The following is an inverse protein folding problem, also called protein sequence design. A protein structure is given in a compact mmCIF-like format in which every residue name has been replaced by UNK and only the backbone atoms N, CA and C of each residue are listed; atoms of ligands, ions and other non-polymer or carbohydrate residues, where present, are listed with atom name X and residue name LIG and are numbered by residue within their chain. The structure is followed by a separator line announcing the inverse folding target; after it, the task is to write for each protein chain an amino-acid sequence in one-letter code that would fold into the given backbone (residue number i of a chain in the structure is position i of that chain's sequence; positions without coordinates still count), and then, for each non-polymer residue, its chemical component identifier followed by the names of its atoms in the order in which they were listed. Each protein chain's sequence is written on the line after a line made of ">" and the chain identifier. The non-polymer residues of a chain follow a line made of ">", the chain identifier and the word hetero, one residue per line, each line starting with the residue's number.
data_IF_178192451987
#
_entry.id   IF_178192451987
#
_cell.length_a   1.000
_cell.length_b   1.000
_cell.length_c   1.000
_cell.angle_alpha   90.00
_cell.angle_beta   90.00
_cell.angle_gamma   90.00
#
_symmetry.space_group_name_H-M   'P 1'
#
loop_
_entity.id
_entity.type
_entity.pdbx_description
1 polymer ?
#
# COMPACT_ATOMS: atom_id res chain seq x y z
N UNK A 1 -19.40 -19.47 -4.89
CA UNK A 1 -18.62 -19.93 -5.58
C UNK A 1 -17.99 -18.27 -6.43
N UNK A 2 -18.95 -17.30 -7.10
CA UNK A 2 -18.16 -16.03 -7.53
C UNK A 2 -17.23 -15.75 -6.58
N UNK A 3 -17.34 -15.74 -4.87
CA UNK A 3 -16.28 -14.72 -4.38
C UNK A 3 -14.91 -15.57 -4.28
N UNK A 4 -15.63 -16.81 -4.15
CA UNK A 4 -14.06 -17.66 -4.33
C UNK A 4 -12.73 -17.68 -5.52
N UNK A 5 -13.84 -17.53 -7.28
CA UNK A 5 -13.15 -17.45 -8.05
C UNK A 5 -12.26 -15.65 -8.07
N UNK A 6 -12.71 -14.81 -7.58
CA UNK A 6 -12.65 -13.64 -7.58
C UNK A 6 -11.37 -13.64 -6.61
N UNK A 7 -11.43 -14.08 -5.72
CA UNK A 7 -10.11 -14.06 -4.79
C UNK A 7 -9.25 -15.23 -5.54
N UNK A 8 -9.17 -15.94 -6.10
CA UNK A 8 -8.43 -16.55 -6.51
C UNK A 8 -7.74 -15.79 -8.24
N UNK A 9 -8.33 -15.30 -8.71
CA UNK A 9 -8.06 -14.73 -9.94
C UNK A 9 -7.30 -12.90 -9.13
N UNK A 10 -7.63 -12.66 -8.14
CA UNK A 10 -6.92 -11.84 -7.34
C UNK A 10 -5.42 -12.16 -7.13
N UNK A 11 -5.65 -13.28 -6.41
CA UNK A 11 -3.86 -13.87 -5.47
C UNK A 11 -3.33 -13.76 -7.46
N UNK A 12 -4.19 -14.88 -8.44
CA UNK A 12 -3.00 -15.24 -9.75
C UNK A 12 -2.58 -13.92 -10.07
N UNK A 13 -3.11 -12.91 -9.83
CA UNK A 13 -2.69 -11.62 -10.58
C UNK A 13 -1.50 -10.75 -9.68
N UNK A 14 -1.65 -11.38 -8.20
CA UNK A 14 -0.94 -10.71 -7.44
C UNK A 14 0.68 -11.35 -7.58
N UNK A 15 0.61 -12.13 -7.73
CA UNK A 15 1.57 -13.80 -8.18
C UNK A 15 2.65 -12.93 -9.49
N UNK A 16 1.85 -12.84 -10.66
CA UNK A 16 2.10 -12.43 -12.10
C UNK A 16 3.02 -11.27 -11.76
N UNK A 17 2.20 -10.08 -11.30
CA UNK A 17 2.73 -8.79 -11.55
C UNK A 17 4.06 -8.54 -10.33
N UNK A 18 3.79 -9.78 -9.15
CA UNK A 18 4.99 -9.50 -8.31
C UNK A 18 6.36 -10.08 -9.34
N UNK A 19 5.89 -11.50 -9.80
CA UNK A 19 6.91 -12.15 -10.47
C UNK A 19 7.90 -10.97 -11.90
N UNK A 20 6.95 -10.66 -12.46
CA UNK A 20 7.50 -9.59 -13.55
C UNK A 20 8.04 -8.17 -12.62
N UNK A 21 7.73 -7.34 -11.87
CA UNK A 21 8.11 -6.66 -11.30
C UNK A 21 9.62 -6.81 -10.50
N UNK A 22 9.86 -8.62 -10.10
CA UNK A 22 11.03 -8.82 -9.55
C UNK A 22 11.93 -8.87 -10.76
N UNK A 23 11.20 -9.79 -12.30
CA UNK A 23 12.54 -9.68 -13.32
C UNK A 23 12.81 -8.46 -13.86
N UNK A 24 12.25 -7.58 -13.96
CA UNK A 24 12.34 -5.98 -14.41
C UNK A 24 13.16 -5.29 -13.70
N UNK A 25 13.62 -5.23 -12.04
CA UNK A 25 14.34 -4.85 -11.26
C UNK A 25 15.64 -5.50 -11.39
N UNK A 26 15.61 -6.90 -11.70
CA UNK A 26 16.87 -8.02 -11.90
C UNK A 26 17.35 -7.62 -12.81
N UNK A 27 17.10 -7.56 -14.20
CA UNK A 27 17.63 -7.34 -15.27
C UNK A 27 18.60 -5.57 -15.30
N UNK A 28 17.25 -4.64 -14.57
CA UNK A 28 18.27 -3.63 -13.96
C UNK A 28 19.63 -3.93 -13.15
N UNK A 29 19.70 -4.58 -12.15
CA UNK A 29 20.86 -4.83 -11.59
C UNK A 29 22.05 -5.43 -11.84
N UNK A 30 21.58 -6.58 -12.71
CA UNK A 30 22.48 -7.11 -13.74
C UNK A 30 23.34 -6.12 -14.77
N UNK A 31 22.93 -5.48 -15.43
CA UNK A 31 22.90 -4.03 -16.46
C UNK A 31 23.73 -3.20 -16.21
N UNK A 32 23.86 -2.90 -14.75
CA UNK A 32 25.09 -1.67 -14.41
C UNK A 32 25.33 -1.83 -13.45
N UNK A 33 26.63 -1.53 -13.27
CA UNK A 33 28.12 -1.42 -12.19
C UNK A 33 27.45 -0.48 -11.40
N UNK A 34 26.42 -0.17 -11.08
CA UNK A 34 26.21 1.44 -10.26
C UNK A 34 25.72 0.51 -9.18
N UNK A 35 26.22 1.04 -7.65
CA UNK A 35 26.02 0.76 -6.53
C UNK A 35 24.43 1.27 -5.94
N UNK A 36 23.33 0.08 -6.61
CA UNK A 36 22.02 0.36 -5.65
C UNK A 36 21.72 0.67 -4.38
N UNK A 37 20.99 1.57 -4.06
CA UNK A 37 20.69 1.84 -2.62
C UNK A 37 19.96 0.42 -1.77
N UNK A 38 19.18 -0.01 -2.44
CA UNK A 38 19.29 -1.74 -1.75
C UNK A 38 19.64 -2.96 -2.47
N UNK A 39 19.98 -4.04 -1.52
CA UNK A 39 20.27 -5.16 -1.36
C UNK A 39 19.17 -5.61 -2.90
N UNK A 40 19.73 -6.85 -3.41
CA UNK A 40 18.57 -7.30 -4.55
C UNK A 40 17.23 -8.24 -3.53
N UNK A 41 17.54 -8.82 -2.59
CA UNK A 41 16.89 -9.47 -1.02
C UNK A 41 16.03 -8.82 -0.80
N UNK A 42 16.93 -7.41 -0.25
CA UNK A 42 15.75 -6.00 0.35
C UNK A 42 14.40 -6.11 -0.73
N UNK A 43 15.11 -5.78 -2.46
CA UNK A 43 14.24 -5.17 -2.83
C UNK A 43 13.39 -5.99 -3.49
N UNK A 44 13.46 -7.65 -3.35
CA UNK A 44 12.54 -8.80 -3.76
C UNK A 44 11.15 -9.00 -2.75
N UNK A 45 11.71 -8.79 -1.28
CA UNK A 45 10.89 -8.86 -0.16
C UNK A 45 9.80 -7.42 -0.09
N UNK A 46 10.70 -6.54 -0.70
CA UNK A 46 9.65 -5.10 -0.89
C UNK A 46 8.20 -5.06 -1.49
N UNK A 47 9.12 -6.02 -2.60
CA UNK A 47 8.04 -5.77 -3.96
C UNK A 47 7.02 -6.96 -3.16
N UNK A 48 7.52 -8.08 -2.91
CA UNK A 48 6.47 -9.30 -2.58
C UNK A 48 5.14 -8.60 -1.34
N UNK A 49 5.82 -7.98 -0.42
CA UNK A 49 5.10 -7.04 0.78
C UNK A 49 3.76 -6.28 0.00
N UNK A 50 4.49 -5.15 -1.27
CA UNK A 50 3.79 -4.76 -1.68
C UNK A 50 2.34 -5.40 -2.36
N UNK A 51 2.64 -6.67 -3.15
CA UNK A 51 1.75 -7.62 -3.53
C UNK A 51 0.76 -8.29 -2.56
N UNK A 52 1.51 -8.73 -1.45
CA UNK A 52 0.69 -9.30 -0.18
C UNK A 52 -0.07 -8.39 0.36
N UNK A 53 0.26 -7.33 0.93
CA UNK A 53 -0.47 -5.99 1.08
C UNK A 53 -1.05 -5.03 0.42
N UNK A 54 -1.23 -5.29 -1.02
CA UNK A 54 -1.91 -4.72 -2.03
C UNK A 54 -3.19 -3.94 -1.77
N UNK A 55 -4.13 -4.91 -1.00
CA UNK A 55 -5.45 -4.31 -0.62
C UNK A 55 -5.51 -3.62 0.40
N UNK A 56 -4.60 -3.68 1.17
CA UNK A 56 -4.47 -2.47 2.55
C UNK A 56 -4.03 -1.55 2.06
N UNK A 57 -2.69 -1.12 1.57
CA UNK A 57 -1.87 -0.03 1.28
C UNK A 57 -2.11 0.82 0.01
N UNK A 58 -3.34 0.33 -1.03
CA UNK A 58 -3.50 0.96 -2.55
C UNK A 58 -4.38 2.16 -2.24
N UNK A 59 -4.05 3.23 -1.90
CA UNK A 59 -5.23 5.11 -2.05
C UNK A 59 -6.14 4.91 -2.89
N UNK A 60 -6.28 4.45 -4.70
CA UNK A 60 -7.11 4.73 -5.09
C UNK A 60 -8.36 3.77 -5.29
N UNK A 61 -8.62 3.24 -4.48
CA UNK A 61 -9.76 2.39 -3.60
C UNK A 61 -10.49 2.76 -3.24
N UNK A 62 -12.01 2.85 -4.91
CA UNK A 62 -13.10 3.30 -4.35
C UNK A 62 -14.26 2.45 -3.66
N UNK A 63 -14.74 3.58 -2.70
CA UNK A 63 -15.97 2.81 -2.15
C UNK A 63 -17.59 3.36 -2.76
N UNK A 64 -17.67 2.28 -3.47
CA UNK A 64 -18.81 2.48 -4.74
C UNK A 64 -19.82 2.74 -3.92
N UNK A 65 -20.47 2.08 -2.86
CA UNK A 65 -22.06 2.69 -1.83
C UNK A 65 -21.80 4.02 -2.13
N UNK A 66 -20.48 4.27 -1.03
CA UNK A 66 -20.16 5.98 -0.96
C UNK A 66 -20.72 6.26 -2.33
N UNK A 67 -20.05 6.71 -3.16
CA UNK A 67 -19.75 7.44 -4.64
C UNK A 67 -21.20 7.71 -5.37
N UNK A 68 -22.02 6.47 -5.08
CA UNK A 68 -23.01 6.04 -5.89
C UNK A 68 -24.56 7.22 -5.06
N UNK A 69 -24.50 6.96 -3.52
CA UNK A 69 -24.83 8.21 -3.06
C UNK A 69 -24.61 9.29 -3.01
N UNK A 70 -23.34 9.94 -3.05
CA UNK A 70 -22.98 11.25 -3.39
C UNK A 70 -24.19 11.20 -4.96
N UNK A 71 -23.68 10.87 -6.25
CA UNK A 71 -24.36 10.86 -7.33
C UNK A 71 -25.72 11.13 -7.45
N UNK A 72 -26.31 10.17 -6.59
CA UNK A 72 -27.97 10.60 -6.32
C UNK A 72 -28.15 11.00 -5.45
N UNK A 73 -27.61 11.85 -4.76
CA UNK A 73 -28.20 12.98 -3.52
C UNK A 73 -28.41 11.94 -2.51
N UNK A 74 -28.20 10.65 -2.18
CA UNK A 74 -28.53 10.24 -0.96
C UNK A 74 -28.01 10.22 -0.16
N UNK A 75 -26.84 11.18 -0.43
CA UNK A 75 -26.07 11.10 0.68
C UNK A 75 -26.61 12.31 2.02
N UNK A 76 -27.91 13.01 1.30
CA UNK A 76 -28.26 13.74 2.27
C UNK A 76 -29.07 12.93 3.48
N UNK A 77 -29.88 11.59 3.22
CA UNK A 77 -30.24 10.89 4.25
C UNK A 77 -29.20 9.83 5.49
N UNK A 78 -27.96 9.69 4.53
CA UNK A 78 -26.88 9.66 5.88
C UNK A 78 -26.55 10.46 6.81
N UNK A 79 -26.44 11.92 6.31
CA UNK A 79 -25.94 12.80 7.40
C UNK A 79 -27.31 13.25 7.94
N UNK A 80 -28.37 12.73 7.66
CA UNK A 80 -29.70 13.07 9.41
C UNK A 80 -29.45 12.26 10.20
N UNK A 81 -28.47 11.13 9.90
CA UNK A 81 -28.64 9.82 10.61
C UNK A 81 -28.36 10.15 12.26
N UNK A 82 -28.59 9.73 13.16
CA UNK A 82 -27.81 10.27 14.88
C UNK A 82 -26.94 9.14 14.94
N UNK A 83 -25.89 9.56 14.64
CA UNK A 83 -24.53 8.43 14.16
C UNK A 83 -23.40 9.21 13.55
N UNK A 84 -22.33 9.57 14.18
CA UNK A 84 -20.87 10.15 13.39
C UNK A 84 -20.66 9.51 12.23
N UNK A 85 -21.03 10.33 10.60
CA UNK A 85 -20.30 10.22 9.72
C UNK A 85 -19.73 9.92 9.20
N UNK A 86 -18.71 10.79 10.15
CA UNK A 86 -17.05 9.97 9.51
C UNK A 86 -16.84 9.13 10.28
N UNK A 87 -16.65 8.60 11.65
CA UNK A 87 -16.41 7.34 11.97
C UNK A 87 -17.31 6.08 10.98
N UNK A 88 -18.15 6.20 10.82
CA UNK A 88 -19.25 5.49 10.35
C UNK A 88 -18.61 4.75 8.90
N UNK A 89 -18.54 6.16 7.82
CA UNK A 89 -17.53 5.00 6.81
C UNK A 89 -16.00 5.58 6.44
N UNK A 90 -15.77 5.48 7.54
CA UNK A 90 -14.30 5.14 8.38
C UNK A 90 -14.06 3.61 8.66
N UNK A 91 -15.00 3.60 9.49
CA UNK A 91 -15.08 1.88 10.19
C UNK A 91 -15.43 1.14 8.78
N UNK A 92 -16.60 1.38 7.98
CA UNK A 92 -16.46 0.85 6.98
C UNK A 92 -15.58 0.39 6.15
N UNK A 93 -15.21 1.64 5.28
CA UNK A 93 -13.70 0.96 4.53
C UNK A 93 -12.62 0.36 4.98
N UNK A 94 -11.94 0.76 6.03
CA UNK A 94 -11.06 -0.17 6.86
C UNK A 94 -11.12 -1.36 7.14
N UNK A 95 -13.01 -1.47 7.43
CA UNK A 95 -12.98 -2.89 7.37
C UNK A 95 -13.11 -3.90 6.48
N UNK A 96 -13.26 -3.17 5.45
CA UNK A 96 -13.26 -3.95 3.92
C UNK A 96 -12.10 -4.20 2.95
N UNK A 97 -10.94 -2.96 3.59
CA UNK A 97 -9.83 -2.98 3.03
C UNK A 97 -9.09 -4.08 4.38
N UNK A 98 -9.02 -4.53 5.15
CA UNK A 98 -8.66 -5.37 6.32
C UNK A 98 -9.40 -7.10 5.65
N UNK A 99 -10.97 -6.75 5.27
CA UNK A 99 -11.00 -8.29 4.84
C UNK A 99 -10.56 -9.10 3.53
N UNK A 100 -10.49 -7.79 2.73
CA UNK A 100 -9.77 -8.11 1.39
C UNK A 100 -8.10 -8.60 1.63
N UNK A 101 -7.43 -8.18 2.20
CA UNK A 101 -6.28 -8.39 2.59
C UNK A 101 -5.99 -9.49 3.24
N UNK A 102 -7.01 -9.99 4.31
CA UNK A 102 -6.95 -11.34 4.90
C UNK A 102 -6.94 -12.74 4.20
N UNK A 103 -7.69 -12.24 3.35
CA UNK A 103 -8.15 -13.71 2.33
C UNK A 103 -6.73 -13.38 1.25
N UNK A 104 -6.19 -12.56 0.73
CA UNK A 104 -5.07 -12.65 -0.22
C UNK A 104 -3.47 -12.91 0.20
N UNK A 105 -3.16 -12.31 1.45
CA UNK A 105 -2.07 -11.93 1.65
C UNK A 105 -1.03 -13.25 2.08
N UNK A 106 -2.01 -14.15 2.92
CA UNK A 106 -1.19 -15.52 3.17
C UNK A 106 -1.07 -16.34 2.26
N UNK A 107 -1.70 -16.57 0.97
CA UNK A 107 -1.49 -17.34 -0.50
C UNK A 107 0.16 -16.63 -0.98
N UNK A 108 -0.11 -15.46 -1.11
CA UNK A 108 1.08 -14.51 -1.71
C UNK A 108 2.37 -15.29 -1.18
N UNK A 109 2.10 -14.59 0.46
CA UNK A 109 3.52 -14.86 0.96
C UNK A 109 4.09 -16.21 1.31
N UNK A 110 3.01 -17.64 1.31
CA UNK A 110 3.57 -18.58 1.11
C UNK A 110 4.17 -18.61 0.13
N UNK A 111 3.61 -18.45 -1.19
CA UNK A 111 4.35 -18.78 -2.68
C UNK A 111 5.52 -17.99 -2.79
N UNK A 112 5.75 -16.75 -2.19
CA UNK A 112 6.96 -15.92 -2.67
C UNK A 112 8.09 -16.89 -1.83
N UNK A 113 7.63 -17.32 -0.50
CA UNK A 113 8.62 -17.99 0.41
C UNK A 113 9.03 -19.48 -0.23
N UNK A 114 8.09 -19.82 -1.38
CA UNK A 114 8.74 -20.96 -1.62
C UNK A 114 9.47 -21.15 -3.05
N UNK A 115 9.01 -20.27 -3.88
CA UNK A 115 10.42 -19.98 -5.05
C UNK A 115 11.66 -20.01 -4.66
N UNK A 116 12.14 -20.16 -5.81
CA UNK A 116 13.69 -20.43 -6.07
C UNK A 116 14.49 -18.84 -5.62
N UNK A 117 15.60 -18.89 -5.54
CA UNK A 117 16.70 -17.77 -5.35
C UNK A 117 16.48 -17.84 -6.91
N UNK A 118 16.77 -16.41 -7.44
CA UNK A 118 16.63 -15.20 -6.57
C UNK A 118 15.41 -14.57 -6.12
N UNK A 119 14.50 -14.93 -6.85
CA UNK A 119 12.85 -14.68 -6.70
C UNK A 119 11.89 -14.76 -5.43
N UNK A 120 13.08 -15.54 -4.09
CA UNK A 120 12.34 -16.23 -2.96
C UNK A 120 12.17 -14.72 -1.96
N UNK A 121 11.34 -14.50 -1.13
CA UNK A 121 10.86 -13.79 -0.60
C UNK A 121 11.81 -14.05 1.10
N UNK A 122 12.56 -13.50 1.73
CA UNK A 122 13.34 -13.79 2.26
C UNK A 122 12.52 -13.83 3.94
N UNK A 123 13.09 -13.99 4.97
CA UNK A 123 12.64 -13.93 6.51
C UNK A 123 12.94 -12.10 6.53
N UNK A 124 12.71 -11.74 7.79
CA UNK A 124 12.98 -10.46 8.02
C UNK A 124 14.21 -10.56 8.67
N UNK A 125 14.81 -9.72 8.94
CA UNK A 125 16.42 -9.37 9.46
C UNK A 125 16.89 -10.46 10.81
N UNK A 126 15.49 -9.11 12.01
CA UNK A 126 15.38 -9.57 13.54
C UNK A 126 13.98 -9.77 13.52
N UNK A 127 13.92 -10.04 14.84
CA UNK A 127 12.24 -9.88 15.19
C UNK A 127 12.21 -8.68 15.39
N UNK A 128 12.63 -7.79 15.94
CA UNK A 128 12.73 -6.08 16.31
C UNK A 128 11.79 -5.70 14.36
N UNK A 129 12.72 -6.22 13.82
CA UNK A 129 11.93 -5.41 12.44
C UNK A 129 11.20 -6.07 11.79
N UNK A 130 11.02 -7.34 12.32
CA UNK A 130 9.52 -7.68 12.30
C UNK A 130 8.01 -7.17 12.84
N UNK A 131 8.18 -7.08 14.94
CA UNK A 131 7.38 -6.19 15.28
C UNK A 131 7.37 -4.84 14.53
N UNK A 132 8.37 -4.08 14.25
CA UNK A 132 8.16 -3.11 14.22
C UNK A 132 7.65 -2.33 12.83
N UNK A 133 7.72 -3.23 11.48
CA UNK A 133 6.90 -3.73 10.14
C UNK A 133 5.31 -4.22 10.62
N UNK A 134 4.94 -4.92 11.10
CA UNK A 134 3.45 -5.03 11.98
C UNK A 134 2.59 -3.77 12.54
N UNK A 135 3.73 -2.89 13.30
CA UNK A 135 3.03 -1.60 13.98
C UNK A 135 3.09 -0.62 13.14
N UNK A 136 3.91 -0.23 12.19
CA UNK A 136 4.20 0.59 11.09
C UNK A 136 3.31 0.13 10.15
N UNK A 137 2.82 -1.27 10.19
CA UNK A 137 1.72 -1.45 8.95
C UNK A 137 0.34 -1.06 9.24
N UNK A 138 0.00 -1.03 10.71
CA UNK A 138 -1.29 -1.03 11.34
C UNK A 138 -1.74 0.89 11.10
N UNK A 139 -0.74 1.40 11.30
CA UNK A 139 -0.67 2.65 11.45
C UNK A 139 -0.46 3.30 10.00
N UNK A 140 -0.22 2.69 8.77
CA UNK A 140 -0.04 2.39 7.34
C UNK A 140 -1.58 2.75 6.94
N UNK A 141 -2.45 1.58 7.65
CA UNK A 141 -3.99 1.16 7.10
C UNK A 141 -4.57 2.19 7.98
N UNK A 142 -4.29 2.56 8.96
CA UNK A 142 -5.14 3.84 9.23
C UNK A 142 -5.03 4.88 8.49
N UNK A 143 -3.62 5.56 8.02
CA UNK A 143 -3.56 6.74 7.49
C UNK A 143 -4.06 6.28 6.10
N UNK A 144 -3.77 5.65 5.59
CA UNK A 144 -4.35 5.30 4.14
C UNK A 144 -5.69 5.14 4.01
N UNK A 145 -6.61 4.73 5.28
CA UNK A 145 -7.87 5.09 5.44
C UNK A 145 -8.29 6.46 5.26
N UNK A 146 -7.74 6.98 6.25
CA UNK A 146 -8.00 8.52 6.67
C UNK A 146 -7.66 9.48 5.31
N UNK A 147 -6.70 9.35 4.34
CA UNK A 147 -6.53 10.18 3.51
C UNK A 147 -7.47 9.74 1.98
N UNK A 148 -7.71 8.69 2.43
CA UNK A 148 -8.91 8.35 1.50
C UNK A 148 -10.52 8.78 1.90
N UNK A 149 -10.25 8.88 2.97
CA UNK A 149 -11.84 9.56 3.36
C UNK A 149 -11.34 11.00 3.11
N UNK A 150 -10.83 11.37 3.40
CA UNK A 150 -10.61 12.95 2.85
C UNK A 150 -10.75 13.32 1.85
N UNK A 151 -10.84 12.05 0.98
CA UNK A 151 -10.60 12.55 -0.80
C UNK A 151 -12.01 12.09 -1.08
N UNK A 152 -13.10 11.43 -0.41
CA UNK A 152 -14.54 11.12 -0.30
C UNK A 152 -15.94 12.17 -0.31
N UNK A 153 -14.35 12.80 1.19
CA UNK A 153 -15.73 14.05 1.78
C UNK A 153 -15.32 15.45 0.38
N UNK A 154 -14.24 15.36 0.10
CA UNK A 154 -13.91 16.24 -0.99
C UNK A 154 -15.15 16.01 -2.13
N UNK A 155 -15.32 14.64 -2.66
CA UNK A 155 -16.51 14.55 -4.02
C UNK A 155 -17.72 15.17 -3.00
N UNK A 156 -17.84 14.64 -2.05
CA UNK A 156 -19.59 15.66 -1.80
C UNK A 156 -19.45 16.97 -2.25
N UNK A 157 -18.16 17.81 -2.27
CA UNK A 157 -18.70 19.29 -2.36
C UNK A 157 -18.42 19.21 -3.95
N UNK A 158 -17.32 18.63 -4.75
CA UNK A 158 -17.01 18.27 -6.23
C UNK A 158 -18.16 17.89 -7.02
N UNK A 159 -18.69 16.78 -6.75
CA UNK A 159 -19.60 16.16 -7.39
C UNK A 159 -19.06 15.48 -8.51
N UNK A 160 -18.16 15.18 -8.61
CA UNK A 160 -16.54 14.52 -9.44
C UNK A 160 -15.90 13.73 -8.84
N UNK A 161 -16.31 12.47 -8.91
CA UNK A 161 -14.97 11.52 -8.80
C UNK A 161 -13.79 11.21 -9.34
N UNK A 162 -14.49 11.66 -10.97
CA UNK A 162 -12.82 10.87 -11.33
C UNK A 162 -11.87 12.49 -11.76
N UNK A 163 -11.93 13.40 -11.33
CA UNK A 163 -10.53 14.14 -11.08
C UNK A 163 -9.77 13.75 -9.43
N UNK A 164 -10.78 13.40 -8.11
CA UNK A 164 -10.27 13.23 -7.20
C UNK A 164 -9.53 12.37 -7.10
N UNK A 165 -10.27 11.23 -7.82
CA UNK A 165 -9.31 9.82 -8.29
C UNK A 165 -8.61 9.41 -8.66
N UNK A 166 -8.33 10.55 -10.07
CA UNK A 166 -7.11 10.20 -10.91
C UNK A 166 -6.47 11.04 -10.40
N UNK A 167 -6.22 12.00 -9.34
CA UNK A 167 -5.29 12.90 -8.54
C UNK A 167 -4.82 12.14 -7.41
N UNK A 168 -5.68 10.87 -6.73
CA UNK A 168 -5.49 10.02 -5.64
C UNK A 168 -4.30 9.46 -6.17
N UNK A 169 -4.52 8.91 -7.43
CA UNK A 169 -4.23 7.77 -8.36
C UNK A 169 -2.74 7.73 -8.60
N UNK A 170 -2.40 9.36 -9.29
CA UNK A 170 -0.94 9.35 -9.57
C UNK A 170 -0.48 10.06 -8.80
N UNK A 171 -0.24 11.23 -7.19
CA UNK A 171 0.02 11.71 -6.37
C UNK A 171 0.54 10.50 -5.60
N UNK A 172 -0.69 9.64 -5.10
CA UNK A 172 -0.78 8.82 -4.06
C UNK A 172 0.15 7.39 -4.40
N UNK A 173 0.21 7.24 -5.47
CA UNK A 173 0.85 5.77 -6.06
C UNK A 173 1.91 6.31 -6.18
N UNK A 174 2.38 7.27 -6.60
CA UNK A 174 4.20 7.52 -6.35
C UNK A 174 4.49 7.95 -5.36
N UNK A 175 3.90 8.84 -5.04
CA UNK A 175 4.50 9.34 -3.41
C UNK A 175 4.62 8.37 -2.60
N UNK A 176 4.11 7.10 -2.65
CA UNK A 176 3.61 6.14 -1.47
C UNK A 176 4.79 4.94 -1.76
N UNK A 177 5.66 5.04 -2.64
CA UNK A 177 6.83 4.08 -2.91
C UNK A 177 5.52 2.40 -3.63
N UNK A 178 4.35 2.61 -3.67
CA UNK A 178 3.92 1.66 -4.42
C UNK A 178 4.07 0.94 -5.73
N UNK A 179 5.00 1.68 -6.42
CA UNK A 179 5.00 1.58 -7.79
C UNK A 179 7.04 1.51 -7.54
N UNK A 180 7.42 2.23 -7.26
CA UNK A 180 9.04 2.26 -7.49
C UNK A 180 9.15 2.69 -6.18
N UNK A 181 10.33 1.58 -5.26
CA UNK A 181 10.80 2.25 -3.84
C UNK A 181 11.17 3.69 -3.45
N UNK A 182 10.87 4.57 -3.09
CA UNK A 182 11.44 6.03 -2.64
C UNK A 182 13.15 5.98 -2.39
N UNK A 183 13.73 5.25 -2.17
CA UNK A 183 14.86 5.14 -2.44
C UNK A 183 15.72 5.30 -3.80
N UNK A 184 15.02 5.04 -4.31
CA UNK A 184 15.35 4.99 -6.30
C UNK A 184 14.87 6.59 -7.08
N UNK A 185 14.11 7.00 -6.51
CA UNK A 185 13.93 8.95 -6.61
C UNK A 185 14.99 9.26 -7.00
N UNK A 186 15.36 10.14 -7.47
CA UNK A 186 16.71 11.57 -7.56
C UNK A 186 16.07 12.22 -6.16
N UNK A 187 17.12 12.68 -5.71
CA UNK A 187 17.42 13.29 -4.48
C UNK A 187 16.09 14.53 -4.29
N UNK A 188 15.75 15.48 -5.32
CA UNK A 188 14.32 16.06 -5.45
C UNK A 188 13.25 15.48 -4.73
N UNK A 189 13.36 14.44 -5.60
CA UNK A 189 11.22 13.95 -5.65
C UNK A 189 11.63 13.00 -3.88
N UNK A 190 13.13 12.20 -3.65
CA UNK A 190 12.92 11.90 -2.17
C UNK A 190 12.58 12.99 -1.46
N UNK A 191 13.21 14.25 -1.57
CA UNK A 191 12.77 15.62 -0.72
C UNK A 191 11.69 15.64 -0.54
N UNK A 192 10.82 15.83 -1.72
CA UNK A 192 8.97 15.81 -1.81
C UNK A 192 8.32 14.76 -1.25
N UNK A 193 8.74 13.44 -1.28
CA UNK A 193 8.27 12.53 -0.74
C UNK A 193 8.55 12.63 0.78
N UNK A 194 9.29 13.07 1.57
CA UNK A 194 9.38 12.94 2.43
C UNK A 194 8.23 13.96 3.41
N UNK A 195 8.10 15.39 2.58
CA UNK A 195 7.08 16.15 3.13
C UNK A 195 5.74 16.04 2.97
N UNK A 196 5.52 14.72 2.74
CA UNK A 196 4.17 14.07 2.51
C UNK A 196 4.04 13.17 2.98
N UNK A 197 2.98 12.86 3.72
CA UNK A 197 2.43 11.83 4.27
C UNK A 197 2.16 10.26 3.22
N UNK A 198 2.18 10.10 2.38
CA UNK A 198 2.55 9.08 1.63
C UNK A 198 3.36 8.16 1.89
N UNK A 199 4.58 8.39 2.00
CA UNK A 199 5.95 7.79 2.02
C UNK A 199 5.50 6.76 3.53
N UNK A 200 4.37 6.82 4.07
CA UNK A 200 4.31 6.13 5.66
C UNK A 200 3.21 4.75 4.87
N UNK A 201 3.11 5.06 3.42
CA UNK A 201 1.94 3.82 3.40
C UNK A 201 2.30 3.03 2.76
N UNK A 202 3.56 2.55 2.35
CA UNK A 202 4.07 1.59 1.61
C UNK A 202 5.44 1.81 2.01
N UNK A 203 6.56 2.68 1.38
CA UNK A 203 7.59 2.63 1.40
C UNK A 203 8.47 2.26 2.88
N UNK A 204 7.89 3.48 3.91
CA UNK A 204 8.28 2.75 5.30
C UNK A 204 8.12 1.52 5.66
N UNK A 205 7.24 0.46 5.72
CA UNK A 205 6.53 -0.72 6.71
C UNK A 205 7.31 -1.74 5.82
N UNK A 206 7.72 -1.42 4.27
CA UNK A 206 7.94 -2.70 3.70
C UNK A 206 10.08 -2.15 3.73
N UNK A 207 10.27 -1.33 3.90
CA UNK A 207 11.89 -0.96 4.22
C UNK A 207 12.33 -1.39 5.54
N UNK A 208 11.66 -1.52 6.87
CA UNK A 208 12.16 -1.36 7.92
C UNK A 208 11.52 -3.29 7.52
N UNK A 209 10.66 -3.97 6.94
CA UNK A 209 10.83 -5.56 7.19
C UNK A 209 11.94 -5.67 6.26
N UNK A 210 12.32 -5.26 5.56
CA UNK A 210 13.70 -5.76 4.04
C UNK A 210 15.19 -5.33 4.67
N UNK A 211 15.29 -4.37 6.48
CA UNK A 211 16.13 -3.92 6.88
C UNK A 211 16.75 -3.24 5.93
N UNK A 212 16.30 -2.25 5.00
CA UNK A 212 16.59 -1.06 4.57
C UNK A 212 16.73 0.06 5.13
N UNK A 213 16.51 0.29 6.24
CA UNK A 213 16.49 1.23 7.34
C UNK A 213 16.90 0.85 8.90
N UNK A 214 17.86 2.07 9.39
CA UNK A 214 18.05 1.47 10.60
C UNK A 214 17.07 1.77 11.86
N UNK A 215 17.51 0.53 12.46
CA UNK A 215 16.19 0.91 13.79
C UNK A 215 15.97 2.29 14.55
N UNK A 216 17.23 2.48 14.77
CA UNK A 216 16.83 4.35 15.42
C UNK A 216 16.28 5.05 14.60
N UNK A 217 16.87 5.19 13.48
CA UNK A 217 15.94 5.48 12.23
C UNK A 217 14.65 5.71 12.34
N UNK A 218 14.64 4.23 12.38
CA UNK A 218 12.67 3.63 12.17
C UNK A 218 12.03 4.04 13.30
N UNK A 219 12.27 4.38 14.63
CA UNK A 219 11.95 4.43 15.64
C UNK A 219 11.45 6.35 15.65
N UNK A 220 12.32 7.10 15.17
CA UNK A 220 12.51 8.04 15.11
C UNK A 220 11.29 8.57 14.03
N UNK A 221 11.24 8.00 12.54
CA UNK A 221 9.92 8.53 11.80
C UNK A 221 8.90 7.60 12.31
N UNK A 222 8.26 6.81 12.82
CA UNK A 222 7.25 6.58 13.35
C UNK A 222 6.59 7.41 14.54
N UNK A 223 8.09 7.83 15.10
CA UNK A 223 7.13 8.87 16.87
C UNK A 223 6.94 10.29 16.30
N UNK A 224 7.61 11.05 15.18
CA UNK A 224 7.92 12.65 14.45
C UNK A 224 6.85 12.60 13.16
#
# INVERSE_FOLDING_TARGET
>A
LQYRAAALAGIATQLFFGLVFIMVYLTFYESNDTTYPMKVNQLVNYLWLNQAFFALVYIWVKDKDFLSMVKNGNIAYELCRPMNFYFKWFSTMYGARIANVTLRFLPVIVIAVLLPSPYNMTLPATLENFILFIVSLIISSILVTSITMIFHLVTIYTLDEKGVVSFLKVFGEIFSGGTVPIVFFPKFMQFVAKLLPFQYICDLPFRIYSGNIDLSASYMTLVG
#
